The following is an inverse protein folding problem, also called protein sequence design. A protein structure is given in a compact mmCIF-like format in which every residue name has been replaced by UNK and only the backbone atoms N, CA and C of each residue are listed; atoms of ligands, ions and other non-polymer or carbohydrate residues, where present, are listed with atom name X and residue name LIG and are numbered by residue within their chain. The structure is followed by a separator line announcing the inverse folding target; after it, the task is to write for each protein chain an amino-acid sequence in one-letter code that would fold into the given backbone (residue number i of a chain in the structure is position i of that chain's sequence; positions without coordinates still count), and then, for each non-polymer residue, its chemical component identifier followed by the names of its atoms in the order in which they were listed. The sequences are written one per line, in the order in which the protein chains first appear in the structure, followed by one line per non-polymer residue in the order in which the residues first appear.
data_IF_183172210965
#
_entry.id   IF_183172210965
#
_cell.length_a   1.000
_cell.length_b   1.000
_cell.length_c   1.000
_cell.angle_alpha   90.00
_cell.angle_beta   90.00
_cell.angle_gamma   90.00
#
_symmetry.space_group_name_H-M   'P 1'
#
loop_
_entity.id
_entity.type
_entity.pdbx_description
1 polymer ?
#
# COMPACT_ATOMS: atom_id res chain seq x y z
N UNK A 1 9.26 9.35 13.80
CA UNK A 1 8.45 8.82 14.51
C UNK A 1 7.75 8.16 13.49
N UNK A 2 7.52 6.50 13.38
CA UNK A 2 7.05 5.81 12.70
C UNK A 2 5.24 6.52 12.17
N UNK A 3 4.75 6.15 11.03
CA UNK A 3 3.46 6.29 10.41
C UNK A 3 2.75 5.29 9.92
N UNK A 4 2.14 4.91 10.38
CA UNK A 4 0.82 3.77 9.61
C UNK A 4 -0.27 4.91 8.90
N UNK A 5 -0.47 3.92 7.59
CA UNK A 5 -0.89 4.79 6.50
C UNK A 5 -2.08 3.47 6.01
N UNK A 6 -3.16 3.83 5.99
CA UNK A 6 -4.00 3.06 5.71
C UNK A 6 -5.04 3.60 4.89
N UNK A 7 -5.44 2.59 3.22
CA UNK A 7 -6.13 2.58 2.15
C UNK A 7 -7.03 1.84 2.63
N UNK A 8 -8.15 2.11 2.18
CA UNK A 8 -9.47 0.95 1.77
C UNK A 8 -10.14 1.50 0.66
N UNK A 9 -10.04 0.62 -0.28
CA UNK A 9 -11.10 0.41 -1.46
C UNK A 9 -12.12 -0.45 -1.59
N UNK A 10 -13.19 0.30 -1.93
CA UNK A 10 -14.77 -0.79 -1.64
C UNK A 10 -14.16 -2.08 -2.68
N UNK A 11 -14.23 -3.17 -2.53
CA UNK A 11 -14.59 -4.79 -3.56
C UNK A 11 -15.01 -4.41 -4.65
N UNK A 12 -15.04 -3.51 -5.81
CA UNK A 12 -15.77 -3.90 -6.65
C UNK A 12 -15.32 -5.62 -7.11
N UNK A 13 -13.86 -5.98 -7.24
CA UNK A 13 -13.45 -7.48 -8.03
C UNK A 13 -12.53 -7.80 -7.36
N UNK A 14 -11.88 -9.23 -7.11
CA UNK A 14 -11.46 -9.53 -6.44
C UNK A 14 -10.14 -10.15 -7.15
N UNK A 15 -10.20 -9.40 -8.51
CA UNK A 15 -9.19 -9.77 -9.51
C UNK A 15 -7.65 -9.12 -8.78
N UNK A 16 -6.62 -10.27 -8.42
CA UNK A 16 -4.85 -9.20 -7.77
C UNK A 16 -4.39 -8.83 -9.32
N UNK A 17 -5.34 -8.67 -10.77
CA UNK A 17 -4.44 -7.83 -11.60
C UNK A 17 -4.12 -6.60 -11.80
N UNK A 18 -4.49 -5.58 -10.48
CA UNK A 18 -3.77 -4.50 -10.46
C UNK A 18 -2.60 -4.60 -9.60
N UNK A 19 -2.80 -5.41 -8.56
CA UNK A 19 -1.50 -5.80 -8.16
C UNK A 19 0.07 -5.98 -9.12
N UNK A 20 -0.41 -6.81 -9.64
CA UNK A 20 0.63 -7.38 -10.75
C UNK A 20 0.90 -6.28 -11.25
N UNK A 21 0.10 -5.50 -11.91
CA UNK A 21 0.73 -4.44 -12.75
C UNK A 21 1.65 -3.19 -11.97
N UNK A 22 1.03 -3.04 -10.61
CA UNK A 22 1.92 -2.49 -9.40
C UNK A 22 3.35 -3.02 -9.25
N UNK A 23 3.50 -4.55 -8.95
CA UNK A 23 4.77 -5.08 -8.41
C UNK A 23 5.26 -5.13 -9.66
N UNK A 24 4.54 -5.04 -11.02
CA UNK A 24 5.65 -4.97 -11.74
C UNK A 24 6.58 -3.71 -12.16
N UNK A 25 5.28 -2.35 -11.55
CA UNK A 25 5.82 -0.99 -11.97
C UNK A 25 7.21 -0.82 -10.59
N UNK A 26 6.86 -1.17 -9.38
CA UNK A 26 7.70 -0.47 -8.54
C UNK A 26 8.88 -1.24 -8.55
N UNK A 27 9.33 -2.55 -8.91
CA UNK A 27 10.53 -3.21 -8.99
C UNK A 27 10.70 -4.14 -7.47
N UNK A 28 11.97 -4.11 -7.49
CA UNK A 28 12.26 -5.41 -5.94
C UNK A 28 12.78 -5.16 -5.16
N UNK A 29 13.05 -3.58 -5.55
CA UNK A 29 13.88 -2.77 -4.77
C UNK A 29 13.55 -1.74 -3.49
N UNK A 30 13.83 -2.37 -2.11
CA UNK A 30 13.41 -1.93 -0.92
C UNK A 30 12.97 0.11 -1.31
N UNK A 31 11.76 0.16 -0.91
CA UNK A 31 11.37 1.82 -0.99
C UNK A 31 11.96 2.31 0.47
N UNK A 32 12.86 3.17 0.15
CA UNK A 32 13.43 3.80 1.15
C UNK A 32 12.03 4.66 1.98
N UNK A 33 12.45 4.70 3.91
CA UNK A 33 11.99 5.19 4.96
C UNK A 33 10.63 3.66 4.67
N UNK A 34 10.27 2.90 3.77
CA UNK A 34 8.87 2.06 4.02
C UNK A 34 9.17 0.52 4.58
N UNK A 35 9.02 0.79 6.07
CA UNK A 35 8.65 -0.50 7.38
C UNK A 35 8.50 -1.56 6.37
N UNK A 36 6.81 -1.36 6.30
CA UNK A 36 6.26 -2.74 5.90
C UNK A 36 4.92 -2.28 4.16
N UNK A 37 4.84 -3.20 4.04
CA UNK A 37 3.48 -2.61 2.81
C UNK A 37 3.05 -4.21 3.02
N UNK A 38 1.79 -4.08 3.05
CA UNK A 38 0.94 -5.02 3.33
C UNK A 38 -0.74 -5.07 2.66
N UNK A 39 -1.23 -5.90 1.70
CA UNK A 39 -2.66 -5.26 1.15
C UNK A 39 -3.11 -6.88 1.32
N UNK A 40 -4.68 -6.47 1.49
CA UNK A 40 -5.56 -7.35 1.50
C UNK A 40 -7.03 -7.17 1.49
N UNK A 41 -7.75 -8.53 1.20
CA UNK A 41 -9.30 -8.31 1.43
C UNK A 41 -9.66 -8.26 2.77
N UNK A 42 -10.21 -7.37 3.38
CA UNK A 42 -11.20 -7.45 4.35
C UNK A 42 -12.32 -7.51 4.25
N UNK A 43 -13.15 -8.98 4.27
CA UNK A 43 -14.75 -9.20 3.66
C UNK A 43 -15.61 -8.80 4.31
N UNK A 44 -15.23 -9.05 6.34
CA UNK A 44 -16.15 -8.15 6.90
C UNK A 44 -16.69 -6.90 6.57
N UNK A 45 -15.31 -5.90 6.26
CA UNK A 45 -15.66 -4.48 6.24
C UNK A 45 -16.24 -4.43 4.38
N UNK A 46 -16.10 -5.17 3.95
CA UNK A 46 -16.47 -5.15 2.35
C UNK A 46 -15.89 -4.00 1.96
N UNK A 47 -14.00 -4.16 2.19
CA UNK A 47 -12.95 -3.28 1.98
C UNK A 47 -11.93 -4.23 1.08
N UNK A 48 -11.14 -3.62 -0.05
CA UNK A 48 -9.26 -3.80 -0.03
C UNK A 48 -8.87 -3.20 1.16
N UNK A 49 -7.88 -3.36 1.47
CA UNK A 49 -7.14 -3.02 2.31
C UNK A 49 -5.50 -2.84 2.36
N UNK A 50 -5.08 -1.68 1.88
CA UNK A 50 -3.20 -1.49 2.09
C UNK A 50 -2.88 -0.62 3.72
N UNK A 51 -1.94 -1.56 3.54
CA UNK A 51 -1.31 -0.73 5.15
C UNK A 51 -0.05 -0.29 5.33
N UNK A 52 0.85 0.71 4.81
CA UNK A 52 2.17 0.95 4.86
C UNK A 52 2.46 1.45 6.27
N UNK A 53 3.39 1.21 7.00
CA UNK A 53 4.19 1.64 8.03
C UNK A 53 5.38 2.68 7.54
N UNK A 54 5.32 3.44 7.64
CA UNK A 54 6.77 4.53 7.36
C UNK A 54 7.73 5.27 8.58
N UNK A 55 8.93 5.19 7.83
CA UNK A 55 9.94 5.57 9.56
C UNK A 55 9.69 7.23 9.67
N UNK A 56 9.03 8.15 9.28
CA UNK A 56 8.45 9.49 9.44
C UNK A 56 7.27 9.86 8.40
N UNK A 57 6.82 10.65 8.33
CA UNK A 57 5.35 11.40 7.38
C UNK A 57 6.15 12.21 6.66
N UNK A 58 6.86 12.64 6.44
CA UNK A 58 7.51 13.68 5.08
C UNK A 58 8.25 12.48 3.67
N UNK A 59 8.46 11.38 4.17
CA UNK A 59 8.88 10.11 3.58
C UNK A 59 7.39 9.64 2.64
N UNK A 60 6.38 9.42 3.70
CA UNK A 60 4.67 9.19 2.74
C UNK A 60 4.43 10.02 2.08
N UNK A 61 4.78 11.25 2.27
CA UNK A 61 4.32 12.34 1.03
C UNK A 61 4.98 12.49 0.22
N UNK A 62 6.65 12.10 -0.05
CA UNK A 62 7.00 12.13 -1.24
C UNK A 62 6.56 10.68 -1.84
N UNK A 63 6.41 9.81 -1.48
CA UNK A 63 6.15 8.58 -2.52
C UNK A 63 4.41 8.96 -3.06
N UNK A 64 3.39 9.42 -2.77
CA UNK A 64 2.53 10.42 -3.25
C UNK A 64 2.37 11.18 -4.19
N UNK A 65 3.49 11.25 -4.90
CA UNK A 65 3.48 12.85 -5.41
C UNK A 65 4.20 12.22 -7.02
N UNK A 66 4.67 11.07 -6.80
CA UNK A 66 5.99 10.28 -7.83
C UNK A 66 5.42 9.46 -8.93
#
# INVERSE_FOLDING_TARGET
MPVAFVQEFAITDRSTKNYDSVKERLGGDPIDGLIIHTAGFDDDNNVFRIVDVWESREMLIGSSSA
#
